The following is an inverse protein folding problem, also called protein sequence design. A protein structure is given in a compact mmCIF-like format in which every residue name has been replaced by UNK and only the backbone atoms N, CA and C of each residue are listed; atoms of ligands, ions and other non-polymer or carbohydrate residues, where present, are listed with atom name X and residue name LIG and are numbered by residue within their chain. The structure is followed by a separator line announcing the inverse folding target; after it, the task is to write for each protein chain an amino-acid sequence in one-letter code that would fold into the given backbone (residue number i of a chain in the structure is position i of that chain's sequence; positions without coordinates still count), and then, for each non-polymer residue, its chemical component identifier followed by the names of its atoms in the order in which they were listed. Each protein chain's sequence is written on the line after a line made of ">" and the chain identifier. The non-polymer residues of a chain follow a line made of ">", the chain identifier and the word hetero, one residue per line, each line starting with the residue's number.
data_IF_568487042503
#
_entry.id   IF_568487042503
#
_cell.length_a   1.000
_cell.length_b   1.000
_cell.length_c   1.000
_cell.angle_alpha   90.00
_cell.angle_beta   90.00
_cell.angle_gamma   90.00
#
_symmetry.space_group_name_H-M   'P 1'
#
loop_
_entity.id
_entity.type
_entity.pdbx_description
1 polymer ?
#
# COMPACT_ATOMS: atom_id res chain seq x y z
N UNK A 1 -7.20 11.94 -13.23
CA UNK A 1 -7.41 10.76 -13.01
C UNK A 1 -8.86 10.83 -12.84
N UNK A 2 -9.52 9.89 -13.84
CA UNK A 2 -10.61 9.31 -13.39
C UNK A 2 -10.76 8.33 -12.63
N UNK A 3 -11.65 8.44 -11.68
CA UNK A 3 -11.96 7.46 -10.85
C UNK A 3 -13.28 6.97 -11.50
N UNK A 4 -13.35 5.15 -11.40
CA UNK A 4 -13.86 4.48 -12.10
C UNK A 4 -14.50 3.46 -11.12
N UNK A 5 -15.98 2.81 -10.95
CA UNK A 5 -16.33 1.76 -10.67
C UNK A 5 -15.60 0.95 -10.48
N UNK A 6 -14.85 0.18 -9.68
CA UNK A 6 -14.15 -1.51 -9.73
C UNK A 6 -15.01 -2.31 -10.57
N UNK A 7 -16.21 -2.36 -9.60
CA UNK A 7 -17.48 -3.96 -10.54
C UNK A 7 -17.84 -3.48 -12.01
N UNK A 8 -18.57 -2.20 -11.80
CA UNK A 8 -18.84 -1.94 -13.36
C UNK A 8 -17.92 -1.30 -14.55
N UNK A 9 -16.83 -0.13 -14.00
CA UNK A 9 -16.60 0.57 -14.36
C UNK A 9 -17.07 1.77 -15.11
N UNK A 10 -18.44 1.82 -14.68
CA UNK A 10 -18.96 3.07 -14.89
C UNK A 10 -18.09 4.45 -14.39
N UNK A 11 -18.72 5.72 -14.72
CA UNK A 11 -18.21 6.86 -14.19
C UNK A 11 -18.85 7.64 -12.92
N UNK A 12 -20.12 6.77 -12.90
CA UNK A 12 -21.48 7.58 -12.07
C UNK A 12 -21.40 7.36 -10.68
N UNK A 13 -20.29 8.22 -10.58
CA UNK A 13 -19.62 7.93 -8.63
C UNK A 13 -20.25 9.00 -8.16
N UNK A 14 -20.86 9.20 -6.63
CA UNK A 14 -21.07 9.88 -5.70
C UNK A 14 -19.91 9.97 -4.53
N UNK A 15 -19.43 10.83 -3.96
CA UNK A 15 -18.76 10.76 -2.72
C UNK A 15 -19.48 10.85 -1.69
N UNK A 16 -19.75 9.51 -1.01
CA UNK A 16 -20.27 9.83 -0.05
C UNK A 16 -19.79 9.03 1.44
N UNK A 17 -19.26 9.91 2.80
CA UNK A 17 -18.55 10.12 3.32
C UNK A 17 -17.05 9.61 3.27
N UNK A 18 -16.45 9.12 4.63
CA UNK A 18 -15.09 8.72 4.74
C UNK A 18 -15.29 7.69 5.67
N UNK A 19 -14.42 6.71 5.04
CA UNK A 19 -13.86 5.03 5.71
C UNK A 19 -12.41 6.00 6.96
N UNK A 20 -12.66 5.87 8.03
CA UNK A 20 -11.55 5.86 9.46
C UNK A 20 -11.11 4.78 9.26
N UNK A 21 -9.36 4.87 9.28
CA UNK A 21 -8.71 4.32 10.07
C UNK A 21 -7.65 5.14 11.28
N UNK A 22 -6.90 4.36 11.65
CA UNK A 22 -5.71 4.66 13.04
C UNK A 22 -5.10 5.81 12.21
N UNK A 23 -5.20 6.03 11.04
CA UNK A 23 -4.06 6.72 10.48
C UNK A 23 -4.59 8.00 9.35
N UNK A 24 -5.92 7.60 9.29
CA UNK A 24 -6.52 8.89 8.61
C UNK A 24 -7.61 8.61 7.72
N UNK A 25 -8.25 9.74 7.64
CA UNK A 25 -9.76 9.45 6.70
C UNK A 25 -9.30 9.11 5.50
N UNK A 26 -10.15 8.14 4.81
CA UNK A 26 -9.74 7.74 3.51
C UNK A 26 -11.61 7.74 2.84
N UNK A 27 -11.35 8.74 1.65
CA UNK A 27 -12.88 8.58 0.72
C UNK A 27 -13.49 7.79 0.71
N UNK A 28 -15.09 7.76 1.05
CA UNK A 28 -15.72 6.40 0.44
C UNK A 28 -16.59 6.82 -0.78
N UNK A 29 -16.76 5.89 -1.67
CA UNK A 29 -17.72 6.10 -3.12
C UNK A 29 -18.50 5.20 -3.16
N UNK A 30 -19.52 5.93 -3.55
CA UNK A 30 -21.01 4.86 -3.97
C UNK A 30 -21.02 4.93 -5.65
N UNK A 31 -20.82 4.31 -6.45
CA UNK A 31 -21.35 3.48 -7.76
C UNK A 31 -22.91 4.18 -7.60
N UNK A 32 -23.32 5.05 -8.37
CA UNK A 32 -25.07 4.80 -8.66
C UNK A 32 -25.45 4.22 -9.42
N UNK A 33 -24.49 3.76 -10.97
CA UNK A 33 -25.08 2.52 -11.49
C UNK A 33 -25.34 1.06 -11.07
N UNK A 34 -24.36 0.48 -9.92
CA UNK A 34 -24.25 -0.81 -9.79
C UNK A 34 -24.54 -0.51 -7.73
N UNK A 35 -24.92 0.50 -7.64
CA UNK A 35 -25.02 0.56 -6.19
C UNK A 35 -23.77 0.05 -4.98
N UNK A 36 -22.91 -0.25 -5.96
CA UNK A 36 -22.14 -0.68 -4.61
C UNK A 36 -20.95 0.37 -4.32
N UNK A 37 -20.24 -0.10 -3.20
CA UNK A 37 -19.66 0.87 -1.92
C UNK A 37 -18.26 0.56 -2.35
N UNK A 38 -17.36 1.45 -3.18
CA UNK A 38 -15.81 0.94 -3.06
C UNK A 38 -15.20 2.42 -2.20
N UNK A 39 -13.63 2.29 -2.40
CA UNK A 39 -12.81 3.18 -1.78
C UNK A 39 -11.54 3.43 -2.70
N UNK A 40 -10.91 4.24 -3.11
CA UNK A 40 -10.02 4.38 -4.08
C UNK A 40 -8.27 3.89 -3.55
N UNK A 41 -8.23 2.96 -5.10
CA UNK A 41 -7.05 1.25 -4.51
C UNK A 41 -5.96 1.95 -4.87
N UNK A 42 -5.06 2.93 -3.52
CA UNK A 42 -3.36 3.02 -4.42
C UNK A 42 -2.54 2.07 -4.32
N UNK A 43 -3.26 0.75 -4.54
CA UNK A 43 -2.17 -0.43 -4.31
C UNK A 43 -2.10 -1.09 -2.65
N UNK A 44 -2.40 0.20 -1.89
CA UNK A 44 -2.70 -0.55 -0.40
C UNK A 44 -4.19 -0.85 0.38
N UNK A 45 -4.13 -1.48 -0.26
CA UNK A 45 -6.08 -1.83 -0.06
C UNK A 45 -5.77 -3.16 1.19
N UNK A 46 -6.63 -2.51 1.92
CA UNK A 46 -6.87 -3.87 3.43
C UNK A 46 -5.77 -3.34 3.99
N UNK A 47 -4.60 -2.29 4.15
CA UNK A 47 -3.46 -2.33 4.83
C UNK A 47 -3.51 -1.02 5.97
N UNK A 48 -3.55 -1.34 7.28
CA UNK A 48 -3.48 -0.75 8.75
C UNK A 48 -2.52 0.65 8.20
N UNK A 49 -1.40 0.37 8.01
CA UNK A 49 -0.10 1.66 7.77
C UNK A 49 -0.29 2.43 6.83
N UNK A 50 0.59 3.58 7.13
CA UNK A 50 0.61 4.83 5.93
C UNK A 50 1.25 4.03 4.20
N UNK A 51 1.06 3.94 3.26
CA UNK A 51 1.71 3.42 2.17
C UNK A 51 3.01 3.84 2.32
N UNK A 52 3.81 5.07 2.82
CA UNK A 52 4.67 5.48 2.82
C UNK A 52 5.76 4.66 4.10
N UNK A 53 5.45 4.48 5.22
CA UNK A 53 6.12 3.64 5.90
C UNK A 53 6.22 1.74 5.41
N UNK A 54 4.84 1.13 4.64
CA UNK A 54 5.27 -0.14 4.00
C UNK A 54 6.37 0.54 2.96
N UNK A 55 6.22 0.97 2.01
CA UNK A 55 7.84 0.98 1.01
C UNK A 55 8.91 1.16 1.90
N UNK A 56 9.03 2.00 2.40
CA UNK A 56 10.64 2.31 3.71
C UNK A 56 10.58 1.24 4.12
N UNK A 57 9.88 0.24 4.10
CA UNK A 57 10.09 -1.21 4.90
C UNK A 57 10.99 -2.06 4.24
N UNK A 58 10.46 -2.15 2.88
CA UNK A 58 10.44 -2.70 1.98
C UNK A 58 11.88 -2.58 1.13
N UNK A 59 11.67 -1.09 1.08
CA UNK A 59 12.93 -0.81 0.35
C UNK A 59 14.58 -1.09 1.32
N UNK A 60 14.26 -1.10 2.39
CA UNK A 60 15.40 -1.09 3.50
C UNK A 60 15.75 -2.88 3.55
N UNK A 61 14.31 -3.18 3.60
CA UNK A 61 14.64 -5.00 3.17
C UNK A 61 15.40 -5.23 1.84
N UNK A 62 15.22 -4.64 0.62
CA UNK A 62 15.69 -4.95 -0.24
C UNK A 62 16.98 -4.55 -0.23
N UNK A 63 17.33 -2.96 -0.05
CA UNK A 63 19.03 -2.82 0.59
C UNK A 63 19.63 -3.83 1.21
N UNK A 64 19.15 -4.93 1.78
CA UNK A 64 20.04 -6.02 2.54
C UNK A 64 20.10 -5.83 4.25
N UNK A 65 18.70 -4.90 4.34
CA UNK A 65 18.68 -4.69 6.12
C UNK A 65 17.92 -6.15 6.47
N UNK A 66 18.45 -6.20 7.51
CA UNK A 66 18.02 -7.73 8.06
C UNK A 66 16.85 -7.08 8.63
N UNK A 67 15.16 -7.73 8.99
CA UNK A 67 13.73 -7.53 9.39
C UNK A 67 14.29 -6.89 10.88
N UNK A 68 15.39 -6.82 11.62
CA UNK A 68 15.47 -6.72 12.76
C UNK A 68 16.09 -5.39 12.92
N UNK A 69 17.16 -5.26 11.87
CA UNK A 69 17.37 -3.76 11.52
C UNK A 69 15.73 -2.70 10.82
N UNK A 70 15.08 -3.67 10.04
CA UNK A 70 14.53 -2.60 9.49
C UNK A 70 13.19 -2.32 10.73
N UNK A 71 12.84 -3.39 11.89
CA UNK A 71 11.77 -2.71 12.46
C UNK A 71 12.47 -2.39 13.73
N UNK A 72 13.67 -1.66 13.77
CA UNK A 72 14.60 -1.11 14.84
C UNK A 72 14.68 0.32 14.34
N UNK A 73 14.62 0.87 13.03
CA UNK A 73 14.72 2.09 12.04
C UNK A 73 13.30 2.50 12.23
N UNK A 74 12.61 1.65 12.00
CA UNK A 74 10.67 2.22 11.68
C UNK A 74 10.35 2.31 13.27
N UNK A 75 10.71 2.10 14.17
CA UNK A 75 10.68 2.62 15.74
C UNK A 75 11.49 3.48 15.93
N UNK A 76 12.86 3.88 15.50
CA UNK A 76 13.32 4.88 15.80
C UNK A 76 13.09 6.21 15.34
N UNK A 77 13.01 6.02 13.93
CA UNK A 77 12.23 7.53 12.94
C UNK A 77 11.10 7.45 13.34
N UNK A 78 10.18 6.57 13.06
CA UNK A 78 8.79 7.03 13.02
C UNK A 78 7.84 6.73 13.97
N UNK A 79 8.18 6.01 15.06
CA UNK A 79 7.65 5.83 16.23
C UNK A 79 6.64 4.64 16.17
N UNK A 80 6.89 3.54 14.81
CA UNK A 80 5.78 2.78 14.69
C UNK A 80 6.44 1.28 15.15
N UNK A 81 5.56 0.86 16.11
CA UNK A 81 5.39 -0.69 16.33
C UNK A 81 5.40 -1.68 15.77
N UNK A 82 6.80 -1.98 14.53
CA UNK A 82 6.38 -3.58 13.80
C UNK A 82 6.89 -4.66 14.38
N UNK A 83 5.91 -5.70 14.14
CA UNK A 83 6.76 -6.95 14.29
C UNK A 83 7.08 -7.27 13.21
N UNK A 84 8.30 -8.15 13.29
CA UNK A 84 9.15 -8.60 11.89
C UNK A 84 8.62 -9.44 10.72
N UNK A 85 7.83 -10.55 11.48
CA UNK A 85 6.55 -11.00 11.21
C UNK A 85 5.96 -10.10 9.85
N UNK A 86 5.23 -8.99 10.66
CA UNK A 86 4.50 -7.81 9.55
C UNK A 86 5.28 -7.45 8.98
N UNK A 87 6.48 -7.21 8.80
CA UNK A 87 7.57 -6.67 7.71
C UNK A 87 7.41 -7.88 6.62
N UNK A 88 7.83 -8.81 6.71
CA UNK A 88 8.32 -9.98 5.88
C UNK A 88 6.92 -10.66 5.25
N UNK A 89 5.69 -10.53 5.82
CA UNK A 89 4.19 -10.40 5.33
C UNK A 89 4.13 -9.31 4.31
N UNK A 90 4.76 -7.85 3.93
CA UNK A 90 4.94 -6.73 3.49
C UNK A 90 5.50 -7.45 2.55
N UNK A 91 6.92 -7.50 2.88
CA UNK A 91 7.82 -7.93 1.42
C UNK A 91 7.10 -9.29 0.67
N UNK A 92 6.72 -10.37 1.38
CA UNK A 92 5.98 -10.81 0.32
C UNK A 92 4.78 -10.78 -0.32
N UNK A 93 4.02 -9.86 0.19
CA UNK A 93 2.75 -9.17 -0.58
C UNK A 93 3.36 -8.27 -1.81
N UNK A 94 4.03 -7.28 -1.42
CA UNK A 94 4.94 -6.63 -2.72
C UNK A 94 5.87 -7.02 -3.35
N UNK A 95 6.83 -8.01 -2.91
CA UNK A 95 7.35 -8.52 -3.87
C UNK A 95 7.42 -8.54 -5.30
N UNK A 96 5.97 -9.15 -5.68
CA UNK A 96 5.77 -9.86 -7.39
C UNK A 96 5.27 -8.09 -7.86
N UNK A 97 5.16 -7.34 -7.14
CA UNK A 97 5.15 -6.04 -8.25
C UNK A 97 6.20 -5.49 -8.63
N UNK A 98 7.24 -5.51 -7.44
CA UNK A 98 8.71 -5.70 -7.65
C UNK A 98 9.54 -6.64 -9.26
N UNK A 99 8.93 -7.53 -9.13
CA UNK A 99 9.56 -8.21 -10.16
C UNK A 99 9.24 -8.37 -11.66
N UNK A 100 8.07 -7.44 -11.78
CA UNK A 100 7.42 -6.75 -12.94
C UNK A 100 8.34 -5.78 -13.45
N UNK A 101 8.97 -5.18 -12.83
CA UNK A 101 9.82 -3.86 -13.42
C UNK A 101 11.01 -3.70 -13.64
N UNK A 102 11.92 -5.43 -12.48
CA UNK A 102 13.48 -5.27 -12.63
C UNK A 102 13.77 -5.98 -14.02
N UNK A 103 13.66 -5.51 -15.03
CA UNK A 103 14.48 -6.35 -16.28
C UNK A 103 14.90 -4.94 -16.71
N UNK A 104 15.49 -3.81 -16.38
CA UNK A 104 15.97 -2.59 -16.64
C UNK A 104 17.43 -2.53 -15.48
N UNK A 105 18.58 -2.90 -16.25
CA UNK A 105 19.55 -2.75 -15.11
C UNK A 105 20.58 -4.00 -15.00
N UNK A 106 20.68 -5.17 -16.25
CA UNK A 106 21.99 -5.57 -15.93
C UNK A 106 23.01 -4.63 -16.90
N UNK A 107 23.54 -4.01 -15.99
CA UNK A 107 24.48 -3.47 -16.59
C UNK A 107 25.69 -4.49 -16.78
N UNK A 108 26.31 -4.86 -18.45
CA UNK A 108 27.70 -5.85 -18.54
C UNK A 108 28.59 -4.76 -18.46
N UNK A 109 29.36 -4.98 -17.48
CA UNK A 109 30.59 -4.77 -17.90
C UNK A 109 31.99 -6.14 -18.12
#
# INVERSE_FOLDING_TARGET
>A
MSIKCPKCQSQNIAKKGFRKNCFGKKQKYYCTYCSSWFVEDNGFKKMRFKPEIITRAIHMHNDGMSLFKVKTHLWQYDKIRVTRGTISRWDKKYALFLKSSTQIGKAKT
#
